data_IF_131192185917
#
_entry.id   IF_131192185917
#
_cell.length_a   1.000
_cell.length_b   1.000
_cell.length_c   1.000
_cell.angle_alpha   90.00
_cell.angle_beta   90.00
_cell.angle_gamma   90.00
#
_symmetry.space_group_name_H-M   'P 1'
#
loop_
_entity.id
_entity.type
_entity.pdbx_description
1 polymer ?
#
# COMPACT_ATOMS: atom_id res chain seq x y z
N UNK A 1 -9.54 -5.44 17.39
CA UNK A 1 -9.63 -7.21 17.20
C UNK A 1 -9.48 -7.40 15.91
N UNK A 2 -8.15 -7.84 15.13
CA UNK A 2 -7.67 -8.02 13.97
C UNK A 2 -9.04 -9.33 13.32
N UNK A 3 -9.69 -8.88 12.08
CA UNK A 3 -10.58 -9.77 11.65
C UNK A 3 -9.74 -10.64 10.47
N UNK A 4 -9.30 -11.95 11.17
CA UNK A 4 -8.39 -12.53 10.31
C UNK A 4 -9.47 -13.77 9.55
N UNK A 5 -9.54 -14.15 8.40
CA UNK A 5 -9.71 -14.90 7.23
C UNK A 5 -9.19 -15.50 7.21
N UNK A 6 -9.30 -16.75 6.10
CA UNK A 6 -8.62 -17.35 5.70
C UNK A 6 -8.76 -18.05 4.17
N UNK A 7 -7.73 -18.00 3.52
CA UNK A 7 -7.90 -18.76 1.81
C UNK A 7 -8.43 -19.72 1.73
N UNK A 8 -9.82 -19.73 1.11
CA UNK A 8 -10.79 -20.51 0.63
C UNK A 8 -9.58 -21.19 -0.77
N UNK A 9 -9.42 -20.69 -1.67
CA UNK A 9 -8.90 -20.86 -3.13
C UNK A 9 -7.59 -20.14 -3.69
N UNK A 10 -6.87 -20.76 -4.28
CA UNK A 10 -5.73 -19.80 -4.89
C UNK A 10 -5.89 -20.08 -6.08
N UNK A 11 -5.64 -19.47 -7.05
CA UNK A 11 -6.16 -19.41 -8.83
C UNK A 11 -5.74 -18.41 -9.15
N UNK A 12 -4.13 -18.60 -9.82
CA UNK A 12 -2.84 -17.75 -10.15
C UNK A 12 -2.96 -16.32 -9.24
N UNK A 13 -2.97 -15.51 -9.70
CA UNK A 13 -2.97 -14.23 -8.53
C UNK A 13 -4.21 -13.57 -8.17
N UNK A 14 -5.05 -14.62 -8.53
CA UNK A 14 -6.68 -14.35 -7.95
C UNK A 14 -6.65 -15.38 -6.79
N UNK A 15 -7.04 -14.76 -5.60
CA UNK A 15 -7.60 -16.00 -3.87
C UNK A 15 -8.97 -15.43 -3.88
N UNK A 16 -9.30 -16.38 -2.89
CA UNK A 16 -10.89 -16.48 -2.73
C UNK A 16 -10.57 -16.82 -0.86
N UNK A 17 -11.04 -15.67 0.26
CA UNK A 17 -10.90 -15.80 1.70
C UNK A 17 -12.09 -15.91 2.03
N UNK A 18 -12.33 -16.11 2.88
CA UNK A 18 -13.45 -16.41 3.75
C UNK A 18 -13.16 -15.77 5.38
N UNK A 19 -14.15 -15.63 5.78
CA UNK A 19 -14.00 -15.00 7.11
C UNK A 19 -13.62 -14.00 7.50
N UNK A 20 -13.39 -12.75 6.51
CA UNK A 20 -13.05 -11.53 6.80
C UNK A 20 -13.89 -10.71 6.13
N UNK A 21 -14.33 -9.76 6.65
CA UNK A 21 -15.24 -8.54 6.59
C UNK A 21 -14.90 -6.80 5.25
N UNK A 22 -14.40 -7.15 4.60
CA UNK A 22 -13.42 -5.87 3.44
C UNK A 22 -14.47 -5.33 2.99
N UNK A 23 -14.15 -4.06 2.35
CA UNK A 23 -14.81 -3.05 1.65
C UNK A 23 -14.78 -3.81 -0.10
N UNK A 24 -15.17 -3.45 -1.31
CA UNK A 24 -14.44 -3.65 -2.40
C UNK A 24 -13.19 -2.25 -2.28
N UNK A 25 -12.12 -2.66 -3.06
CA UNK A 25 -11.10 -2.25 -3.16
C UNK A 25 -10.52 -2.12 -1.53
N UNK A 26 -11.00 -2.31 -0.64
CA UNK A 26 -9.79 -2.49 0.76
C UNK A 26 -8.57 -3.27 -0.05
N UNK A 27 -7.42 -3.05 0.71
CA UNK A 27 -6.35 -3.69 0.39
C UNK A 27 -6.24 -4.75 1.78
N UNK A 28 -6.22 -5.89 1.57
CA UNK A 28 -5.28 -7.13 2.22
C UNK A 28 -4.30 -7.59 2.33
N UNK A 29 -3.75 -8.13 2.99
CA UNK A 29 -2.63 -8.64 3.30
C UNK A 29 -2.63 -10.36 3.62
N UNK A 30 -2.31 -11.30 2.31
CA UNK A 30 -2.33 -12.27 1.94
C UNK A 30 -1.18 -13.47 2.28
N UNK A 31 -1.43 -14.20 3.17
CA UNK A 31 -0.42 -15.53 3.64
C UNK A 31 0.23 -14.86 4.71
N UNK A 32 0.75 -15.41 4.98
CA UNK A 32 2.27 -15.70 6.07
C UNK A 32 3.25 -14.51 5.45
N UNK A 33 3.59 -14.47 4.54
CA UNK A 33 4.02 -13.08 3.94
C UNK A 33 3.88 -11.82 4.06
N UNK A 34 2.36 -12.03 4.12
CA UNK A 34 1.44 -10.44 4.08
C UNK A 34 1.86 -10.24 2.25
N UNK A 35 1.13 -10.74 1.77
CA UNK A 35 1.41 -10.16 -0.06
C UNK A 35 0.23 -9.33 -0.21
N UNK A 36 0.74 -8.14 -0.71
CA UNK A 36 -0.63 -7.17 -1.11
C UNK A 36 -1.62 -7.55 -2.16
N UNK A 37 -2.59 -7.47 -2.00
CA UNK A 37 -3.59 -7.54 -2.57
C UNK A 37 -4.63 -6.49 -2.55
N UNK A 38 -5.80 -6.46 -3.55
CA UNK A 38 -7.21 -6.30 -3.38
C UNK A 38 -8.01 -6.85 -3.58
N UNK A 39 -9.10 -6.18 -3.02
CA UNK A 39 -10.47 -6.72 -3.18
C UNK A 39 -11.13 -6.05 -4.18
N UNK A 40 -11.45 -7.31 -4.99
CA UNK A 40 -12.22 -6.85 -6.52
C UNK A 40 -13.42 -7.80 -6.88
N UNK A 41 -13.87 -8.56 -5.85
CA UNK A 41 -15.16 -8.78 -5.73
C UNK A 41 -15.70 -9.59 -4.16
N UNK A 42 -16.84 -9.16 -4.28
CA UNK A 42 -17.68 -9.70 -2.89
C UNK A 42 -19.27 -10.74 -3.30
N UNK A 43 -18.90 -11.58 -2.85
CA UNK A 43 -20.26 -12.56 -2.83
C UNK A 43 -20.08 -13.40 -1.85
N UNK A 44 -21.21 -13.22 -1.33
CA UNK A 44 -21.96 -13.66 0.28
C UNK A 44 -20.89 -13.98 0.88
N UNK A 45 -20.08 -15.03 1.22
CA UNK A 45 -18.92 -15.13 2.60
C UNK A 45 -17.63 -15.15 1.48
N UNK A 46 -17.90 -15.48 0.52
CA UNK A 46 -16.19 -15.28 -0.69
C UNK A 46 -15.80 -13.70 -1.00
N UNK A 47 -14.93 -13.76 -0.61
CA UNK A 47 -14.13 -12.22 -0.72
C UNK A 47 -12.66 -12.72 -1.85
N UNK A 48 -13.06 -12.12 -3.36
CA UNK A 48 -12.52 -12.54 -4.52
C UNK A 48 -11.03 -10.94 -4.07
N UNK A 49 -9.72 -11.37 -4.30
CA UNK A 49 -8.33 -10.66 -3.81
C UNK A 49 -7.70 -10.89 -5.53
N UNK A 50 -7.44 -10.40 -5.78
CA UNK A 50 -6.57 -9.88 -6.95
C UNK A 50 -4.83 -9.70 -5.94
N UNK A 51 -4.08 -10.10 -6.06
CA UNK A 51 -2.68 -10.13 -5.25
C UNK A 51 -1.61 -9.54 -6.31
N UNK A 52 -0.77 -8.44 -5.96
CA UNK A 52 -0.12 -8.27 -6.73
C UNK A 52 1.24 -8.61 -6.50
N UNK A 53 1.73 -9.22 -6.23
CA UNK A 53 2.42 -10.15 -6.23
C UNK A 53 2.51 -11.29 -6.57
N UNK A 54 4.06 -12.66 -6.74
CA UNK A 54 3.83 -13.76 -6.89
C UNK A 54 3.06 -14.65 -5.71
N UNK A 55 1.88 -15.48 -6.06
CA UNK A 55 1.02 -16.47 -5.13
C UNK A 55 1.85 -17.62 -4.73
N UNK A 56 3.14 -17.85 -5.50
CA UNK A 56 3.92 -19.41 -5.97
C UNK A 56 3.69 -19.49 -3.52
N UNK A 57 3.63 -20.83 -3.48
CA UNK A 57 3.79 -21.15 -1.67
C UNK A 57 2.33 -20.63 -1.25
N UNK A 58 1.45 -19.59 -1.67
CA UNK A 58 0.11 -19.83 -0.86
C UNK A 58 -0.57 -20.46 -0.77
N UNK A 59 -1.36 -20.69 -0.02
CA UNK A 59 -2.09 -22.14 -0.01
C UNK A 59 -4.09 -21.76 0.67
N UNK A 60 -4.67 -23.11 0.42
CA UNK A 60 -5.96 -22.65 0.78
C UNK A 60 -4.76 -23.50 2.84
N UNK A 61 -5.76 -22.06 3.83
CA UNK A 61 -5.86 -22.42 5.07
C UNK A 61 -4.70 -21.06 5.31
N UNK A 62 -4.25 -20.40 4.58
CA UNK A 62 -3.14 -19.63 5.33
C UNK A 62 -3.96 -18.24 5.46
N UNK A 63 -3.58 -17.38 6.26
CA UNK A 63 -4.55 -15.97 6.91
C UNK A 63 -4.53 -14.59 6.02
N UNK A 64 -5.58 -14.39 6.22
CA UNK A 64 -6.09 -12.99 5.37
C UNK A 64 -5.85 -12.01 6.24
N UNK A 65 -5.83 -10.93 6.67
CA UNK A 65 -6.15 -9.63 7.09
C UNK A 65 -6.44 -8.49 6.11
N UNK A 66 -7.76 -7.90 6.74
CA UNK A 66 -7.79 -7.00 6.17
C UNK A 66 -7.49 -5.35 6.98
N UNK A 67 -6.92 -4.38 5.83
CA UNK A 67 -6.09 -3.61 6.32
C UNK A 67 -7.25 -2.33 7.26
N UNK A 68 -8.37 -2.59 6.13
CA UNK A 68 -9.63 -1.23 6.34
C UNK A 68 -9.39 -0.16 5.63
N UNK A 69 -8.47 0.08 4.76
CA UNK A 69 -8.48 1.05 3.35
C UNK A 69 -8.21 0.32 1.84
N UNK A 70 -8.40 1.33 1.25
CA UNK A 70 -8.14 1.22 0.24
C UNK A 70 -6.65 1.34 -0.34
N UNK A 71 -6.09 1.11 -1.38
CA UNK A 71 -5.13 1.08 -1.92
C UNK A 71 -5.07 2.94 -1.73
N UNK A 72 -3.76 3.07 -1.33
CA UNK A 72 -3.28 5.02 -1.39
C UNK A 72 -2.23 4.86 -1.63
N UNK A 73 -1.55 6.24 -2.00
CA UNK A 73 -0.07 6.41 -2.53
C UNK A 73 -0.06 7.81 -1.64
N UNK A 74 1.25 7.88 -0.90
CA UNK A 74 1.69 9.04 0.14
C UNK A 74 2.09 9.89 -1.13
N UNK A 75 1.70 11.31 -1.02
CA UNK A 75 1.98 12.28 -1.41
C UNK A 75 2.61 13.65 -0.49
N UNK A 76 3.84 13.76 -1.17
CA UNK A 76 4.46 15.07 -0.90
C UNK A 76 6.05 15.16 -0.99
N UNK A 77 6.84 16.31 -0.27
CA UNK A 77 7.97 16.20 -0.96
C UNK A 77 8.87 15.38 -0.57
N UNK A 78 9.63 14.54 -1.87
CA UNK A 78 10.31 13.88 -1.87
C UNK A 78 9.59 12.62 -3.45
N UNK A 79 8.71 12.92 -3.90
CA UNK A 79 8.54 12.16 -4.87
C UNK A 79 9.55 12.55 -5.82
N UNK A 80 9.66 13.97 -6.54
CA UNK A 80 10.19 13.85 -7.69
C UNK A 80 11.59 13.55 -7.78
N UNK A 81 11.87 13.19 -8.84
CA UNK A 81 13.62 11.79 -9.33
C UNK A 81 13.60 11.02 -8.25
N UNK A 82 12.03 10.75 -7.87
CA UNK A 82 12.62 9.13 -7.33
C UNK A 82 11.27 8.11 -8.11
N UNK A 83 12.00 6.69 -8.28
CA UNK A 83 11.27 5.77 -8.33
C UNK A 83 10.95 4.91 -7.92
N UNK A 84 9.75 5.08 -8.12
CA UNK A 84 8.95 3.72 -7.97
C UNK A 84 8.69 2.13 -8.64
N UNK A 85 8.15 1.35 -7.99
CA UNK A 85 7.63 0.07 -8.26
C UNK A 85 5.70 0.86 -8.28
N UNK A 86 5.02 -0.51 -9.04
CA UNK A 86 3.46 -0.42 -8.73
C UNK A 86 3.09 0.13 -7.26
N UNK A 87 3.65 -0.38 -6.38
CA UNK A 87 2.55 0.14 -5.43
C UNK A 87 3.53 1.27 -4.38
N UNK A 88 4.33 2.23 -4.87
CA UNK A 88 4.58 3.13 -4.61
C UNK A 88 6.20 2.52 -3.36
N UNK A 89 6.74 1.56 -3.38
CA UNK A 89 7.96 0.96 -2.67
C UNK A 89 8.94 1.85 -3.65
N UNK A 90 10.04 2.42 -2.71
CA UNK A 90 11.15 2.96 -3.74
C UNK A 90 12.25 2.38 -4.01
N UNK A 91 12.48 1.65 -5.46
CA UNK A 91 13.56 1.16 -5.69
C UNK A 91 14.78 1.06 -4.99
N UNK A 92 15.24 2.40 -4.83
CA UNK A 92 16.57 2.30 -4.10
C UNK A 92 16.42 1.82 -3.17
N UNK A 93 15.57 1.70 -2.43
CA UNK A 93 15.63 1.62 -0.54
C UNK A 93 15.28 -0.06 -0.77
N UNK A 94 14.59 -0.55 -1.50
CA UNK A 94 14.63 -2.18 -1.79
C UNK A 94 15.46 -2.71 -2.14
N UNK A 95 15.97 -2.25 -3.15
CA UNK A 95 17.95 -2.84 -3.47
C UNK A 95 18.70 -2.82 -2.43
N UNK A 96 18.99 -1.53 -1.73
CA UNK A 96 19.04 -1.49 -0.40
C UNK A 96 19.28 -2.99 1.00
N UNK A 97 17.92 -2.95 1.05
CA UNK A 97 16.99 -3.96 2.03
C UNK A 97 17.40 -5.76 1.21
N UNK A 98 17.28 -6.24 -0.18
CA UNK A 98 17.29 -6.82 -0.46
C UNK A 98 18.11 -7.61 -1.27
N UNK A 99 19.32 -6.53 -2.27
CA UNK A 99 20.04 -6.65 -3.05
C UNK A 99 19.54 -6.96 -4.49
N UNK A 100 19.71 -7.12 -5.39
CA UNK A 100 19.89 -7.06 -6.73
C UNK A 100 18.34 -8.28 -7.17
N UNK A 101 17.44 -8.93 -6.09
CA UNK A 101 16.57 -9.82 -6.08
C UNK A 101 15.28 -9.11 -5.10
N UNK A 102 14.13 -8.83 -5.66
CA UNK A 102 13.03 -8.43 -5.07
C UNK A 102 12.49 -9.14 -4.36
N UNK A 103 12.33 -9.10 -3.10
CA UNK A 103 11.59 -10.45 -1.76
C UNK A 103 10.56 -9.83 -1.80
N UNK A 104 9.31 -10.46 -1.64
CA UNK A 104 7.83 -10.60 -1.56
C UNK A 104 7.60 -10.53 -0.53
N UNK A 105 6.65 -9.10 0.49
CA UNK A 105 6.11 -8.79 0.89
C UNK A 105 6.57 -7.88 1.72
N UNK A 106 7.90 -7.47 0.62
CA UNK A 106 8.82 -6.29 1.58
C UNK A 106 8.24 -5.05 1.43
N UNK A 107 8.04 -4.12 2.58
CA UNK A 107 7.38 -2.80 2.87
C UNK A 107 8.44 -2.10 2.72
N UNK A 108 8.29 -0.81 2.19
CA UNK A 108 8.72 0.28 2.54
C UNK A 108 7.99 1.68 2.43
N UNK A 109 8.10 2.55 3.49
CA UNK A 109 7.04 4.42 3.21
C UNK A 109 7.49 4.54 1.16
N UNK A 110 6.70 5.43 1.28
CA UNK A 110 6.79 5.59 -0.11
C UNK A 110 7.72 7.41 0.19
N UNK A 111 7.68 7.45 0.76
CA UNK A 111 8.58 8.96 1.45
C UNK A 111 9.45 8.36 2.35
N UNK A 112 10.32 9.08 2.56
CA UNK A 112 11.68 9.36 3.58
C UNK A 112 11.19 10.50 4.40
N UNK A 113 10.25 9.68 5.53
CA UNK A 113 9.82 10.79 6.61
C UNK A 113 10.89 11.18 7.48
N UNK A 114 12.22 11.05 7.62
CA UNK A 114 13.42 11.55 8.26
C UNK A 114 13.63 12.81 7.53
N UNK A 115 13.69 13.01 5.97
CA UNK A 115 14.28 14.25 5.40
C UNK A 115 13.22 15.21 5.83
N UNK A 116 13.89 16.32 6.35
CA UNK A 116 13.23 17.77 6.39
C UNK A 116 13.36 18.58 5.14
N UNK A 117 12.38 19.33 4.95
CA UNK A 117 11.98 20.07 4.14
C UNK A 117 11.53 21.14 4.42
N UNK A 118 11.98 22.84 3.74
CA UNK A 118 11.78 24.08 4.32
C UNK A 118 10.66 24.34 3.53
N UNK A 119 9.91 24.37 4.46
CA UNK A 119 8.20 24.72 4.32
C UNK A 119 7.88 26.09 4.44
N UNK A 120 7.43 27.15 3.06
CA UNK A 120 7.11 28.23 3.12
C UNK A 120 5.48 28.38 2.82
N UNK A 121 4.96 29.18 4.26
CA UNK A 121 3.26 28.74 4.48
C UNK A 121 2.62 30.25 3.70
N UNK A 122 1.87 29.82 3.02
CA UNK A 122 1.20 31.05 2.39
C UNK A 122 -0.02 31.69 2.77
N UNK A 123 -0.29 30.90 4.03
CA UNK A 123 -2.16 31.08 5.19
C UNK A 123 -0.91 31.05 6.63
N UNK A 124 -1.98 31.42 7.40
CA UNK A 124 -1.96 32.04 8.62
C UNK A 124 -1.79 31.21 9.26
N UNK A 125 -1.81 30.23 10.68
CA UNK A 125 -2.17 29.25 11.30
C UNK A 125 -3.34 29.88 12.01
N UNK A 126 -4.31 28.68 12.20
CA UNK A 126 -6.08 28.86 12.11
C UNK A 126 -6.94 29.46 11.61
N UNK A 127 -6.25 29.78 10.38
CA UNK A 127 -6.98 29.94 9.04
C UNK A 127 -7.68 29.00 8.17
N UNK A 128 -8.86 29.11 7.67
CA UNK A 128 -10.26 28.12 7.41
C UNK A 128 -9.55 28.10 6.06
N UNK A 129 -9.49 26.72 5.77
CA UNK A 129 -8.69 26.43 4.19
C UNK A 129 -9.67 24.86 3.62
N UNK A 130 -9.64 25.22 2.15
CA UNK A 130 -10.74 24.44 1.60
C UNK A 130 -9.83 23.21 1.05
N UNK A 131 -10.92 22.05 0.72
CA UNK A 131 -9.74 20.79 -0.37
C UNK A 131 -9.21 21.78 -1.45
N UNK A 132 -7.74 21.15 -1.72
CA UNK A 132 -7.23 21.86 -3.52
C UNK A 132 -7.14 23.34 -2.98
N UNK A 133 -6.85 23.93 -1.75
CA UNK A 133 -6.69 25.22 -1.35
C UNK A 133 -4.82 25.22 -1.37
N UNK A 134 -4.00 26.13 -1.84
CA UNK A 134 -2.37 25.52 -1.30
C UNK A 134 -2.34 26.60 -0.08
N UNK A 135 -1.48 25.67 0.51
CA UNK A 135 -0.93 26.03 2.27
C UNK A 135 0.13 26.61 2.29
N UNK A 136 1.03 26.17 1.57
CA UNK A 136 2.65 26.57 1.62
C UNK A 136 2.91 26.12 -0.17
N UNK A 137 4.03 26.27 -0.11
CA UNK A 137 5.42 25.91 -0.81
C UNK A 137 6.83 25.26 -0.54
N UNK A 138 7.18 24.05 -1.01
CA UNK A 138 8.35 23.45 -0.56
C UNK A 138 9.07 23.71 -1.73
N UNK A 139 10.36 24.03 -1.80
CA UNK A 139 11.54 23.92 -2.80
C UNK A 139 11.72 22.36 -3.00
N UNK A 140 11.91 21.28 -3.72
CA UNK A 140 12.11 20.15 -3.85
C UNK A 140 13.40 20.07 -4.94
N UNK A 141 13.25 20.91 -5.93
CA UNK A 141 14.60 20.80 -6.79
C UNK A 141 14.69 22.22 -7.03
N UNK A 142 16.62 22.80 -7.59
CA UNK A 142 16.52 23.80 -7.67
C UNK A 142 16.12 24.82 -8.49
N UNK A 143 15.56 23.92 -9.41
CA UNK A 143 14.23 24.13 -10.72
C UNK A 143 13.11 24.41 -10.43
#
# INVERSE_FOLDING_TARGET
>A
MEIKGEIYRVSGPVVTARGVSPRMYDVVLVGHEKLMGEVIGLEDDDVTIQVSEDTSGVKPGDPVENTGEPLSVELGPGLLTSIYDGIQRPLPVLQEKMGDYIERGVTAPGLDHSKKWDFVPTVDVGASVNGGQMIGTVQETPT
#
